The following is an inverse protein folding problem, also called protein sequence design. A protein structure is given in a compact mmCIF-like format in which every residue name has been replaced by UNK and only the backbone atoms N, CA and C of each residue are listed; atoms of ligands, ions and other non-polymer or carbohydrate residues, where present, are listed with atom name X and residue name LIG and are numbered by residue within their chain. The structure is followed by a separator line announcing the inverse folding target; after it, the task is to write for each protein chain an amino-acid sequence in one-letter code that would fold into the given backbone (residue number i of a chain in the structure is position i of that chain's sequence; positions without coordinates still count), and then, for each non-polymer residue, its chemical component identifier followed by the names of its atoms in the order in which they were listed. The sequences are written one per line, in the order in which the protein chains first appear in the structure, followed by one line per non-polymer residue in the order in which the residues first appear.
data_IF_692623068839
#
_entry.id   IF_692623068839
#
_cell.length_a   1.000
_cell.length_b   1.000
_cell.length_c   1.000
_cell.angle_alpha   90.00
_cell.angle_beta   90.00
_cell.angle_gamma   90.00
#
_symmetry.space_group_name_H-M   'P 1'
#
loop_
_entity.id
_entity.type
_entity.pdbx_description
1 polymer ?
#
# COMPACT_ATOMS: atom_id res chain seq x y z
N UNK A 1 -20.13 61.33 25.10
CA UNK A 1 -20.88 60.82 24.20
C UNK A 1 -21.45 59.34 24.56
N UNK A 2 -22.28 58.75 24.88
CA UNK A 2 -22.31 57.53 25.35
C UNK A 2 -23.28 56.95 24.47
N UNK A 3 -22.47 56.10 24.00
CA UNK A 3 -23.75 55.45 22.85
C UNK A 3 -24.31 54.19 23.85
N UNK A 4 -25.66 54.42 24.15
CA UNK A 4 -26.03 53.23 24.35
C UNK A 4 -27.16 52.43 23.74
N UNK A 5 -26.35 51.13 23.44
CA UNK A 5 -26.73 50.02 22.37
C UNK A 5 -28.44 49.53 23.38
N UNK A 6 -29.66 49.57 22.88
CA UNK A 6 -30.80 49.18 23.50
C UNK A 6 -30.65 47.08 22.80
N UNK A 7 -30.39 46.96 24.53
CA UNK A 7 -30.93 45.67 24.42
C UNK A 7 -32.23 45.25 23.98
N UNK A 8 -32.62 45.58 23.01
CA UNK A 8 -34.16 44.84 22.58
C UNK A 8 -33.93 43.34 22.37
N UNK A 9 -34.87 42.35 23.20
CA UNK A 9 -35.22 41.10 23.06
C UNK A 9 -36.24 41.28 22.17
N UNK A 10 -35.70 40.88 20.98
CA UNK A 10 -36.51 41.02 20.02
C UNK A 10 -36.85 39.37 19.75
N UNK A 11 -37.81 38.72 20.04
CA UNK A 11 -38.18 37.05 19.26
C UNK A 11 -38.24 37.12 18.07
N UNK A 12 -37.35 36.70 17.66
CA UNK A 12 -37.06 36.22 16.24
C UNK A 12 -38.56 36.10 15.21
N UNK A 13 -38.61 36.11 14.70
CA UNK A 13 -40.04 36.05 13.87
C UNK A 13 -39.84 34.24 13.47
N UNK A 14 -40.81 33.86 14.07
CA UNK A 14 -41.08 32.42 14.01
C UNK A 14 -41.39 32.16 12.74
N UNK A 15 -41.57 32.86 11.25
CA UNK A 15 -41.56 32.66 9.68
C UNK A 15 -40.13 32.58 9.22
N UNK A 16 -39.18 32.96 10.09
CA UNK A 16 -37.60 32.75 9.51
C UNK A 16 -37.23 31.07 9.56
N UNK A 17 -37.99 30.53 11.21
CA UNK A 17 -37.24 29.53 11.51
C UNK A 17 -37.87 28.20 10.48
N UNK A 18 -39.37 28.31 10.14
CA UNK A 18 -39.67 27.77 9.65
C UNK A 18 -39.14 27.36 7.97
N UNK A 19 -38.47 28.59 7.39
CA UNK A 19 -37.76 28.93 5.97
C UNK A 19 -36.90 27.97 5.61
N UNK A 20 -35.67 27.72 7.16
CA UNK A 20 -34.50 27.44 7.37
C UNK A 20 -34.25 25.74 7.91
N UNK A 21 -36.14 25.13 8.35
CA UNK A 21 -35.97 23.84 8.25
C UNK A 21 -35.42 23.18 9.89
N UNK A 22 -34.82 24.63 10.63
CA UNK A 22 -34.54 24.09 11.71
C UNK A 22 -35.46 24.04 12.84
N UNK A 23 -36.43 22.39 12.34
CA UNK A 23 -37.27 21.36 13.71
C UNK A 23 -36.81 21.74 14.96
N UNK A 24 -37.30 22.34 15.81
CA UNK A 24 -37.47 22.11 17.11
C UNK A 24 -36.52 21.18 17.58
N UNK A 25 -35.59 20.44 18.46
CA UNK A 25 -34.76 19.38 18.80
C UNK A 25 -33.72 18.64 17.82
N UNK A 26 -33.51 19.53 16.63
CA UNK A 26 -32.55 19.08 16.28
C UNK A 26 -30.97 19.77 16.81
N UNK A 27 -30.72 19.19 17.98
CA UNK A 27 -29.06 18.35 18.36
C UNK A 27 -28.39 17.89 17.26
N UNK A 28 -27.51 18.90 16.28
CA UNK A 28 -26.88 18.16 15.06
C UNK A 28 -26.40 17.38 16.05
N UNK A 29 -26.53 16.02 15.78
CA UNK A 29 -26.10 14.56 16.19
C UNK A 29 -25.04 14.76 15.35
N UNK A 30 -23.78 15.48 15.62
CA UNK A 30 -22.55 15.09 15.54
C UNK A 30 -22.73 13.50 15.30
N UNK A 31 -23.01 13.20 14.24
CA UNK A 31 -22.51 11.60 13.93
C UNK A 31 -21.46 10.93 14.11
N UNK A 32 -21.03 10.72 15.45
CA UNK A 32 -19.47 10.82 16.11
C UNK A 32 -19.37 9.08 14.81
N UNK A 33 -18.05 9.53 13.83
CA UNK A 33 -17.49 8.90 12.90
C UNK A 33 -16.54 7.74 13.59
N UNK A 34 -17.35 7.13 14.51
CA UNK A 34 -16.49 6.05 15.38
C UNK A 34 -16.67 4.79 14.32
N UNK A 35 -16.29 5.00 13.24
CA UNK A 35 -16.33 3.99 12.19
C UNK A 35 -15.30 2.91 13.14
N UNK A 36 -16.00 2.03 13.69
CA UNK A 36 -15.25 0.66 14.20
C UNK A 36 -14.03 0.15 13.40
N UNK A 37 -12.83 0.60 14.06
CA UNK A 37 -11.28 0.69 13.57
C UNK A 37 -11.74 -0.93 13.37
N UNK A 38 -11.55 -1.22 12.28
CA UNK A 38 -11.68 -2.80 11.08
C UNK A 38 -11.52 -3.95 12.06
N UNK A 39 -12.27 -4.95 12.61
CA UNK A 39 -11.85 -5.63 13.75
C UNK A 39 -10.36 -6.37 13.31
N UNK A 40 -9.57 -6.76 13.93
CA UNK A 40 -8.34 -7.00 14.08
C UNK A 40 -8.06 -7.83 12.90
N UNK A 41 -9.14 -9.45 12.61
CA UNK A 41 -9.35 -10.21 12.31
C UNK A 41 -9.36 -9.80 10.39
N UNK A 42 -10.23 -8.65 10.14
CA UNK A 42 -10.19 -8.54 8.85
C UNK A 42 -9.45 -7.72 8.27
N UNK A 43 -8.51 -7.12 9.17
CA UNK A 43 -7.20 -6.52 9.02
C UNK A 43 -6.42 -7.86 8.52
N UNK A 44 -6.14 -8.57 9.43
CA UNK A 44 -4.77 -9.74 9.63
C UNK A 44 -5.10 -10.64 7.98
N UNK A 45 -6.19 -10.31 7.66
CA UNK A 45 -6.94 -11.14 6.49
C UNK A 45 -6.26 -10.96 5.26
N UNK A 46 -6.64 -9.24 4.90
CA UNK A 46 -5.95 -8.86 4.24
C UNK A 46 -4.45 -8.63 3.65
N UNK A 47 -3.39 -8.43 4.62
CA UNK A 47 -3.09 -8.21 4.91
C UNK A 47 -1.92 -9.52 4.31
N UNK A 48 -2.13 -10.66 5.36
CA UNK A 48 -2.15 -12.34 4.56
C UNK A 48 -2.28 -12.49 3.20
N UNK A 49 -3.57 -12.03 2.52
CA UNK A 49 -3.82 -11.99 1.07
C UNK A 49 -2.24 -11.51 0.29
N UNK A 50 -2.30 -9.97 0.47
CA UNK A 50 -1.37 -9.70 -0.19
C UNK A 50 -0.11 -9.85 -0.05
N UNK A 51 0.25 -10.45 0.97
CA UNK A 51 1.56 -11.20 1.42
C UNK A 51 1.65 -12.57 0.41
N UNK A 52 0.29 -13.21 0.83
CA UNK A 52 0.58 -14.42 -0.12
C UNK A 52 0.49 -14.26 -1.88
N UNK A 53 0.15 -13.06 -2.53
CA UNK A 53 -0.13 -12.64 -3.48
C UNK A 53 0.99 -12.36 -3.64
N UNK A 54 1.89 -11.62 -3.37
CA UNK A 54 3.09 -10.79 -3.13
C UNK A 54 4.71 -11.97 -3.62
N UNK A 55 4.57 -12.92 -2.68
CA UNK A 55 4.90 -14.39 -2.29
C UNK A 55 4.66 -15.14 -3.75
N UNK A 56 3.41 -15.43 -4.44
CA UNK A 56 3.03 -16.55 -5.48
C UNK A 56 3.97 -15.63 -6.32
N UNK A 57 3.67 -14.19 -6.91
CA UNK A 57 4.44 -13.67 -7.73
C UNK A 57 5.89 -13.80 -7.78
N UNK A 58 7.01 -13.44 -6.57
CA UNK A 58 8.46 -13.42 -6.45
C UNK A 58 8.38 -15.10 -6.59
N UNK A 59 7.39 -16.43 -6.30
CA UNK A 59 7.60 -17.44 -6.56
C UNK A 59 7.84 -17.86 -8.18
N UNK A 60 6.53 -17.35 -8.96
CA UNK A 60 6.78 -17.34 -10.17
C UNK A 60 7.64 -17.06 -11.31
N UNK A 61 8.39 -15.68 -10.82
CA UNK A 61 9.12 -14.74 -11.20
C UNK A 61 10.39 -15.47 -11.38
N UNK A 62 10.60 -16.32 -10.20
CA UNK A 62 11.90 -17.28 -9.34
C UNK A 62 12.20 -18.82 -10.93
N UNK A 63 10.11 -19.01 -10.61
CA UNK A 63 10.31 -20.01 -11.60
C UNK A 63 10.82 -20.13 -12.79
N UNK A 64 9.94 -18.88 -13.63
CA UNK A 64 10.27 -18.14 -14.76
C UNK A 64 11.68 -18.16 -15.15
N UNK A 65 12.60 -17.25 -14.17
CA UNK A 65 14.43 -17.60 -14.36
C UNK A 65 14.91 -19.19 -14.40
N UNK A 66 14.35 -19.65 -13.37
CA UNK A 66 14.85 -21.44 -13.18
C UNK A 66 15.02 -21.93 -15.12
N UNK A 67 13.88 -21.63 -15.53
CA UNK A 67 12.97 -22.59 -16.18
C UNK A 67 14.14 -21.99 -17.66
N UNK A 68 14.32 -20.57 -17.79
CA UNK A 68 15.27 -20.09 -18.45
C UNK A 68 16.50 -19.94 -18.56
N UNK A 69 16.67 -19.77 -17.76
CA UNK A 69 18.51 -20.60 -17.57
C UNK A 69 18.76 -21.89 -17.70
N UNK A 70 17.68 -22.93 -17.56
CA UNK A 70 17.97 -24.23 -17.72
C UNK A 70 17.81 -24.25 -18.57
N UNK A 71 16.65 -23.73 -19.79
CA UNK A 71 16.79 -24.66 -21.22
C UNK A 71 17.33 -24.12 -22.46
N UNK A 72 17.72 -22.37 -22.05
CA UNK A 72 18.24 -21.61 -22.59
C UNK A 72 19.72 -21.76 -22.66
N UNK A 73 20.10 -20.84 -20.97
CA UNK A 73 21.29 -21.02 -20.77
C UNK A 73 22.55 -22.76 -20.51
N UNK A 74 21.35 -23.75 -20.79
CA UNK A 74 22.10 -25.00 -20.16
C UNK A 74 22.27 -25.19 -19.27
N UNK A 75 22.10 -24.45 -17.80
CA UNK A 75 22.28 -24.95 -16.51
C UNK A 75 21.84 -25.96 -16.10
N UNK A 76 22.57 -26.58 -15.22
CA UNK A 76 22.25 -27.42 -14.07
C UNK A 76 21.10 -26.81 -13.25
N UNK A 77 20.03 -28.05 -12.94
CA UNK A 77 18.75 -27.46 -11.95
C UNK A 77 19.27 -26.46 -11.04
N UNK A 78 20.33 -26.82 -9.80
CA UNK A 78 20.90 -26.36 -9.30
C UNK A 78 21.44 -24.51 -9.26
N UNK A 79 21.70 -24.43 -10.28
CA UNK A 79 22.60 -23.33 -10.63
C UNK A 79 21.66 -22.64 -11.19
N UNK A 80 20.78 -23.36 -12.06
CA UNK A 80 19.83 -22.30 -12.75
C UNK A 80 18.86 -21.50 -11.38
N UNK A 81 18.68 -22.60 -10.39
CA UNK A 81 18.17 -21.64 -9.74
C UNK A 81 18.94 -20.63 -8.56
N UNK A 82 20.16 -20.97 -8.70
CA UNK A 82 21.55 -20.49 -7.80
C UNK A 82 21.39 -18.87 -8.64
N UNK A 83 21.60 -18.59 -10.03
CA UNK A 83 21.40 -17.64 -10.88
C UNK A 83 20.04 -16.92 -11.14
N UNK A 84 18.96 -17.18 -10.89
CA UNK A 84 17.47 -16.79 -11.07
C UNK A 84 17.80 -16.38 -9.61
N UNK A 85 18.07 -16.64 -8.64
CA UNK A 85 17.69 -15.87 -7.10
C UNK A 85 18.52 -14.76 -7.26
N UNK A 86 19.89 -14.77 -7.72
CA UNK A 86 20.36 -14.24 -7.60
C UNK A 86 20.58 -12.47 -8.40
N UNK A 87 20.12 -12.96 -9.47
CA UNK A 87 19.32 -11.71 -10.41
C UNK A 87 17.98 -11.26 -10.14
N UNK A 88 17.29 -12.30 -9.87
CA UNK A 88 15.98 -11.82 -8.80
C UNK A 88 15.87 -10.31 -7.55
N UNK A 89 17.30 -10.90 -7.13
CA UNK A 89 17.60 -10.14 -5.47
C UNK A 89 18.74 -9.15 -6.12
N UNK A 90 19.00 -8.81 -7.26
CA UNK A 90 19.70 -8.26 -7.81
C UNK A 90 20.57 -7.85 -7.28
N UNK A 91 21.88 -8.99 -7.18
CA UNK A 91 22.80 -9.30 -6.84
C UNK A 91 23.83 -9.32 -7.97
N UNK A 92 23.30 -9.60 -9.52
CA UNK A 92 23.75 -10.01 -10.30
C UNK A 92 23.84 -11.64 -10.62
N UNK A 93 24.44 -11.82 -12.20
CA UNK A 93 24.93 -13.32 -12.46
C UNK A 93 26.26 -13.51 -11.64
N UNK A 94 26.67 -14.99 -11.15
CA UNK A 94 27.38 -15.82 -10.83
C UNK A 94 28.09 -16.62 -11.99
N UNK A 95 26.93 -17.06 -12.84
CA UNK A 95 27.69 -18.05 -14.14
C UNK A 95 28.09 -17.35 -15.15
N UNK A 96 28.95 -17.60 -16.05
CA UNK A 96 29.24 -16.80 -17.16
C UNK A 96 28.93 -17.52 -18.08
N UNK A 97 27.95 -16.70 -19.12
CA UNK A 97 26.84 -16.70 -20.23
C UNK A 97 28.10 -16.64 -21.27
N UNK A 98 27.52 -17.98 -21.80
CA UNK A 98 28.68 -18.30 -22.80
C UNK A 98 28.07 -17.80 -23.90
N UNK A 99 26.62 -18.59 -24.19
CA UNK A 99 26.16 -17.72 -25.47
C UNK A 99 25.38 -16.64 -25.60
N UNK A 100 25.19 -16.18 -26.98
CA UNK A 100 24.35 -14.78 -27.13
C UNK A 100 22.74 -14.67 -26.51
N UNK A 101 22.61 -16.15 -27.16
CA UNK A 101 21.20 -16.36 -26.25
C UNK A 101 21.01 -16.28 -24.37
N UNK A 102 21.72 -16.93 -23.73
CA UNK A 102 21.58 -16.51 -22.81
C UNK A 102 22.04 -15.16 -22.15
N UNK A 103 23.02 -14.35 -22.63
CA UNK A 103 23.13 -13.12 -22.41
C UNK A 103 21.92 -12.44 -22.91
N UNK A 104 21.45 -12.69 -23.99
CA UNK A 104 20.11 -11.76 -24.21
C UNK A 104 18.79 -12.24 -23.25
N UNK A 105 18.45 -13.22 -22.87
CA UNK A 105 17.53 -14.13 -22.04
C UNK A 105 17.96 -13.56 -20.54
N UNK A 106 19.49 -13.83 -20.12
CA UNK A 106 19.55 -12.60 -18.34
C UNK A 106 19.76 -11.04 -18.57
N UNK A 107 19.89 -10.64 -19.51
CA UNK A 107 19.21 -8.92 -19.90
C UNK A 107 18.25 -8.79 -19.29
N UNK A 108 17.28 -9.72 -20.58
CA UNK A 108 15.68 -9.55 -20.37
C UNK A 108 15.21 -9.80 -18.64
N UNK A 109 15.67 -11.10 -18.43
CA UNK A 109 15.26 -11.33 -17.34
C UNK A 109 15.77 -10.15 -16.26
N UNK A 110 17.09 -10.13 -16.06
CA UNK A 110 17.26 -8.85 -15.14
C UNK A 110 16.37 -7.63 -15.21
N UNK A 111 15.99 -7.28 -16.15
CA UNK A 111 15.36 -5.96 -16.46
C UNK A 111 13.31 -6.20 -15.40
N UNK A 112 13.01 -7.38 -15.99
CA UNK A 112 11.89 -7.94 -15.87
C UNK A 112 11.76 -8.27 -14.04
N UNK A 113 13.15 -8.69 -13.63
CA UNK A 113 12.95 -9.06 -12.09
C UNK A 113 13.61 -8.03 -11.21
N UNK A 114 14.21 -6.74 -11.55
CA UNK A 114 14.22 -5.75 -11.11
C UNK A 114 12.96 -5.10 -10.50
N UNK A 115 11.93 -5.23 -11.72
CA UNK A 115 10.28 -4.42 -11.74
C UNK A 115 10.15 -5.75 -10.16
N UNK A 116 10.15 -6.81 -10.96
CA UNK A 116 9.49 -7.11 -10.35
C UNK A 116 9.92 -7.28 -8.71
N UNK A 117 10.61 -7.66 -8.33
CA UNK A 117 11.51 -7.00 -7.04
C UNK A 117 10.72 -6.32 -6.15
N UNK A 118 11.07 -4.98 -7.39
CA UNK A 118 10.50 -3.68 -6.38
C UNK A 118 9.32 -3.75 -5.84
N UNK A 119 8.09 -3.98 -7.01
CA UNK A 119 6.89 -4.05 -6.66
C UNK A 119 6.74 -5.15 -5.38
N UNK A 120 6.95 -6.40 -5.19
CA UNK A 120 6.47 -7.16 -4.53
C UNK A 120 7.07 -6.23 -2.91
N UNK A 121 8.75 -5.59 -3.64
CA UNK A 121 9.13 -5.20 -1.39
C UNK A 121 7.78 -3.72 -1.34
N UNK A 122 7.41 -3.19 -2.63
CA UNK A 122 6.58 -2.03 -2.27
C UNK A 122 5.21 -2.68 -1.64
N UNK A 123 4.40 -3.94 -2.01
CA UNK A 123 3.56 -4.29 -1.78
C UNK A 123 3.46 -5.00 -0.17
N UNK A 124 4.51 -5.36 0.23
CA UNK A 124 5.18 -6.26 1.40
C UNK A 124 5.34 -4.93 2.94
N UNK A 125 5.76 -3.53 2.02
CA UNK A 125 5.88 -2.49 2.63
C UNK A 125 5.03 -1.70 3.15
N UNK A 126 3.85 -1.27 2.18
CA UNK A 126 2.93 -0.52 2.34
C UNK A 126 1.92 -0.77 3.66
N UNK A 127 1.76 -1.75 4.18
CA UNK A 127 0.71 -2.29 5.45
C UNK A 127 1.74 -1.04 6.51
N UNK A 128 3.19 -1.98 6.43
CA UNK A 128 4.14 -0.89 7.57
C UNK A 128 4.54 0.41 7.41
N UNK A 129 4.19 1.10 6.30
CA UNK A 129 4.57 2.20 6.47
C UNK A 129 3.67 3.02 6.23
N UNK A 130 2.12 2.31 6.12
CA UNK A 130 0.94 3.01 6.65
C UNK A 130 0.69 2.94 7.81
N UNK A 131 1.26 2.50 8.95
CA UNK A 131 0.85 1.86 10.12
C UNK A 131 1.90 3.18 11.12
N UNK A 132 2.97 3.13 10.18
CA UNK A 132 4.42 4.21 10.89
C UNK A 132 3.68 5.84 10.54
N UNK A 133 3.15 5.83 9.27
CA UNK A 133 2.76 6.67 9.07
C UNK A 133 1.53 7.40 10.12
N UNK A 134 0.89 6.71 9.92
CA UNK A 134 -0.48 7.26 10.96
C UNK A 134 0.03 7.18 12.84
N UNK A 135 1.27 6.49 12.95
CA UNK A 135 1.66 6.84 14.21
C UNK A 135 2.18 7.81 14.52
N UNK A 136 2.76 8.57 13.45
CA UNK A 136 3.79 10.06 13.82
C UNK A 136 2.70 10.96 13.72
N UNK A 137 1.69 11.02 12.77
CA UNK A 137 0.53 11.74 12.44
C UNK A 137 0.11 12.41 13.88
N UNK A 138 -0.18 11.43 14.83
CA UNK A 138 -0.66 11.57 15.61
C UNK A 138 0.17 11.83 17.05
N UNK A 139 1.07 12.12 16.96
CA UNK A 139 2.44 12.63 18.04
C UNK A 139 2.39 14.01 17.53
N UNK A 140 1.75 14.41 16.50
CA UNK A 140 2.35 15.76 15.93
C UNK A 140 1.20 16.90 16.20
N UNK A 141 -0.17 16.18 16.83
CA UNK A 141 -1.62 16.97 17.74
C UNK A 141 -1.19 16.95 18.90
N UNK A 142 -0.19 16.56 19.68
CA UNK A 142 0.08 16.53 21.03
C UNK A 142 1.37 17.17 21.69
N UNK A 143 1.11 18.44 21.19
CA UNK A 143 2.35 19.35 20.94
C UNK A 143 2.00 20.53 21.18
#
# INVERSE_FOLDING_TARGET
MSLEYPVGGGKFPETLAERVGVGQGGLVKLESRHQPIASRPRFLRRVALYTLVALGFLALSLLLGVLGYHSIAGLPWMDALLEASMILTGMGPVAPMTTDGAKLFASVYAIFSGVAFLTTASLLLAPVVHRLLHKLHVVDKSG
#
